data_IF_561180150225
#
_entry.id   IF_561180150225
#
_cell.length_a   1.000
_cell.length_b   1.000
_cell.length_c   1.000
_cell.angle_alpha   90.00
_cell.angle_beta   90.00
_cell.angle_gamma   90.00
#
_symmetry.space_group_name_H-M   'P 1'
#
loop_
_entity.id
_entity.type
_entity.pdbx_description
1 polymer ?
#
# COMPACT_ATOMS: atom_id res chain seq x y z
N UNK A 1 -26.19 -67.00 -2.20
CA UNK A 1 -26.23 -66.60 -2.85
C UNK A 1 -26.22 -64.83 -2.97
N UNK A 2 -27.29 -64.10 -2.31
CA UNK A 2 -27.62 -62.84 -2.60
C UNK A 2 -27.18 -61.76 -2.19
N UNK A 3 -25.51 -62.12 -1.45
CA UNK A 3 -24.14 -61.13 -1.22
C UNK A 3 -23.68 -61.25 -2.59
N UNK A 4 -23.38 -61.67 -3.10
CA UNK A 4 -22.41 -62.07 -4.64
C UNK A 4 -23.06 -60.68 -5.66
N UNK A 5 -24.38 -60.71 -5.78
CA UNK A 5 -25.35 -60.46 -6.94
C UNK A 5 -25.25 -58.66 -6.50
N UNK A 6 -25.68 -58.15 -5.17
CA UNK A 6 -25.31 -57.13 -5.12
C UNK A 6 -23.98 -56.78 -4.88
N UNK A 7 -22.87 -56.93 -4.87
CA UNK A 7 -21.38 -56.49 -5.07
C UNK A 7 -21.28 -55.85 -7.16
N UNK A 8 -21.82 -57.14 -7.36
CA UNK A 8 -21.65 -57.41 -9.04
C UNK A 8 -22.32 -55.81 -9.67
N UNK A 9 -23.44 -55.61 -9.09
CA UNK A 9 -24.58 -54.56 -9.27
C UNK A 9 -23.39 -53.04 -8.97
N UNK A 10 -23.17 -52.76 -7.86
CA UNK A 10 -22.62 -52.06 -7.20
C UNK A 10 -21.24 -51.81 -8.16
N UNK A 11 -20.30 -52.38 -8.95
CA UNK A 11 -19.36 -52.68 -10.04
C UNK A 11 -20.11 -52.09 -11.11
N UNK A 12 -21.10 -52.56 -11.42
CA UNK A 12 -21.36 -52.17 -13.05
C UNK A 12 -22.14 -50.97 -13.03
N UNK A 13 -22.44 -50.64 -11.94
CA UNK A 13 -22.74 -49.10 -11.62
C UNK A 13 -22.10 -48.22 -11.48
N UNK A 14 -20.80 -48.61 -10.86
CA UNK A 14 -19.64 -47.59 -10.69
C UNK A 14 -18.68 -47.25 -12.38
N UNK A 15 -19.00 -48.31 -12.90
CA UNK A 15 -18.36 -48.48 -14.47
C UNK A 15 -19.27 -47.57 -15.10
N UNK A 16 -20.66 -47.39 -15.02
CA UNK A 16 -21.18 -46.92 -15.71
C UNK A 16 -21.48 -45.30 -15.59
N UNK A 17 -21.33 -45.19 -14.07
CA UNK A 17 -20.46 -43.89 -13.98
C UNK A 17 -19.18 -43.10 -14.56
N UNK A 18 -18.28 -43.68 -14.59
CA UNK A 18 -16.67 -43.89 -14.90
C UNK A 18 -16.65 -43.03 -16.49
N UNK A 19 -17.83 -44.29 -16.78
CA UNK A 19 -18.14 -44.64 -18.63
C UNK A 19 -18.86 -43.08 -19.18
N UNK A 20 -20.12 -42.76 -17.89
CA UNK A 20 -20.53 -41.45 -18.28
C UNK A 20 -19.12 -40.22 -18.26
N UNK A 21 -18.99 -40.14 -17.32
CA UNK A 21 -18.28 -39.05 -16.65
C UNK A 21 -17.06 -38.89 -17.79
N UNK A 22 -16.47 -40.01 -18.53
CA UNK A 22 -15.28 -39.95 -19.68
C UNK A 22 -16.21 -39.17 -21.07
N UNK A 23 -17.44 -39.42 -21.18
CA UNK A 23 -18.39 -39.31 -22.07
C UNK A 23 -18.19 -37.67 -22.32
N UNK A 24 -19.04 -37.43 -20.70
CA UNK A 24 -19.07 -36.00 -20.65
C UNK A 24 -17.75 -35.19 -20.79
N UNK A 25 -16.54 -35.57 -20.35
CA UNK A 25 -15.30 -35.04 -20.78
C UNK A 25 -14.83 -35.02 -22.35
N UNK A 26 -15.38 -35.86 -23.04
CA UNK A 26 -15.36 -36.15 -24.35
C UNK A 26 -15.92 -35.61 -25.24
N UNK A 27 -17.30 -34.76 -24.56
CA UNK A 27 -18.33 -34.43 -25.77
C UNK A 27 -18.61 -33.12 -25.34
N UNK A 28 -17.77 -32.59 -24.42
CA UNK A 28 -18.09 -31.07 -24.44
C UNK A 28 -16.03 -30.14 -24.52
N UNK A 29 -15.54 -30.75 -25.63
CA UNK A 29 -14.69 -29.86 -25.56
C UNK A 29 -14.48 -28.64 -25.83
N UNK A 30 -14.27 -27.82 -25.20
CA UNK A 30 -14.41 -26.64 -24.89
C UNK A 30 -15.01 -25.44 -24.16
N UNK A 31 -16.00 -26.24 -23.27
CA UNK A 31 -17.26 -25.70 -22.93
C UNK A 31 -16.21 -25.49 -21.40
N UNK A 32 -15.51 -26.48 -20.67
CA UNK A 32 -15.20 -26.07 -19.47
C UNK A 32 -13.63 -24.86 -19.32
N UNK A 33 -13.15 -24.58 -20.41
CA UNK A 33 -11.86 -23.82 -20.65
C UNK A 33 -12.59 -22.35 -20.77
N UNK A 34 -13.26 -22.32 -21.26
CA UNK A 34 -14.39 -20.81 -21.54
C UNK A 34 -14.82 -20.41 -20.28
N UNK A 35 -15.20 -21.24 -19.42
CA UNK A 35 -15.58 -20.64 -18.03
C UNK A 35 -13.93 -20.73 -16.89
N UNK A 36 -13.61 -19.78 -18.14
CA UNK A 36 -12.52 -18.88 -16.92
C UNK A 36 -13.59 -18.34 -15.86
N UNK A 37 -13.68 -19.32 -15.02
CA UNK A 37 -14.54 -18.73 -14.11
C UNK A 37 -13.20 -18.04 -13.32
N UNK A 38 -12.12 -17.01 -13.76
CA UNK A 38 -11.43 -16.36 -12.68
C UNK A 38 -11.79 -15.68 -11.09
N UNK A 39 -12.59 -16.53 -10.73
CA UNK A 39 -13.20 -16.87 -8.79
C UNK A 39 -12.00 -15.79 -8.24
N UNK A 40 -11.30 -15.17 -8.64
CA UNK A 40 -10.10 -14.47 -7.93
C UNK A 40 -9.41 -12.92 -8.50
N UNK A 41 -9.46 -12.82 -9.57
CA UNK A 41 -8.93 -11.45 -9.54
C UNK A 41 -10.13 -10.39 -9.97
N UNK A 42 -10.48 -9.80 -8.44
CA UNK A 42 -10.45 -8.29 -8.44
C UNK A 42 -8.83 -7.94 -8.79
N UNK A 43 -8.70 -7.51 -9.61
CA UNK A 43 -7.80 -6.77 -9.94
C UNK A 43 -7.81 -5.43 -9.22
N UNK A 44 -6.71 -5.54 -8.49
CA UNK A 44 -6.81 -4.50 -7.35
C UNK A 44 -6.60 -3.29 -8.07
N UNK A 45 -7.10 -2.30 -8.44
CA UNK A 45 -6.51 -0.78 -9.28
C UNK A 45 -5.25 -0.82 -8.71
N UNK A 46 -4.48 -0.79 -10.00
CA UNK A 46 -2.84 0.00 -9.47
C UNK A 46 -3.06 1.10 -9.61
N UNK A 47 -2.22 1.18 -8.47
CA UNK A 47 -1.90 2.84 -7.42
C UNK A 47 -1.03 3.07 -8.48
N UNK A 48 -0.95 4.46 -9.20
CA UNK A 48 0.26 5.14 -10.07
C UNK A 48 0.42 6.30 -9.64
N UNK A 49 -0.81 6.85 -8.66
CA UNK A 49 0.00 8.03 -7.65
C UNK A 49 -0.54 8.33 -6.20
N UNK A 50 -0.59 9.96 -5.56
CA UNK A 50 -0.59 9.99 -4.16
C UNK A 50 -1.90 9.81 -4.02
N UNK A 51 -2.82 8.75 -3.33
CA UNK A 51 -4.27 8.91 -2.86
C UNK A 51 -4.83 10.57 -3.01
N UNK A 52 -6.00 10.93 -3.37
CA UNK A 52 -6.37 11.92 -3.70
C UNK A 52 -6.68 12.71 -2.00
N UNK A 53 -7.43 12.25 -1.53
CA UNK A 53 -7.53 13.05 0.01
C UNK A 53 -5.72 13.72 0.71
N UNK A 54 -4.76 12.34 0.23
CA UNK A 54 -3.36 12.74 0.66
C UNK A 54 -2.76 13.91 0.32
N UNK A 55 -2.59 13.43 -1.39
CA UNK A 55 -2.74 14.45 -2.20
C UNK A 55 -3.49 16.43 -1.61
N UNK A 56 -4.22 15.86 -1.40
CA UNK A 56 -5.22 17.37 -1.02
C UNK A 56 -4.71 17.83 0.52
N UNK A 57 -3.76 17.18 1.53
CA UNK A 57 -3.55 17.26 2.54
C UNK A 57 -1.84 17.32 2.49
N UNK A 58 -1.54 16.76 1.94
CA UNK A 58 -0.16 17.53 1.45
C UNK A 58 0.16 18.70 0.31
N UNK A 59 -0.95 18.91 -0.39
CA UNK A 59 -1.23 20.23 -0.40
C UNK A 59 -1.85 21.30 0.19
N UNK A 60 -2.23 21.53 1.36
CA UNK A 60 -2.78 22.14 2.29
C UNK A 60 -1.37 22.20 3.20
N UNK A 61 -0.57 21.00 3.64
CA UNK A 61 0.55 21.15 4.42
C UNK A 61 1.97 21.71 3.76
N UNK A 62 1.80 21.74 2.17
CA UNK A 62 2.76 22.74 2.24
C UNK A 62 2.22 24.29 2.07
N UNK A 63 1.06 24.71 1.68
CA UNK A 63 0.21 25.43 1.92
C UNK A 63 0.57 26.61 3.56
N UNK A 64 0.36 25.48 4.91
CA UNK A 64 0.13 26.17 6.24
C UNK A 64 1.44 26.16 6.30
N UNK A 65 2.71 25.72 6.51
CA UNK A 65 3.83 25.87 6.73
C UNK A 65 4.37 27.01 5.78
N UNK A 66 4.02 27.03 5.12
CA UNK A 66 4.45 28.19 3.93
C UNK A 66 4.29 29.91 4.73
N UNK A 67 3.04 29.49 5.34
CA UNK A 67 2.57 30.63 6.11
C UNK A 67 3.08 31.05 7.24
N UNK A 68 3.78 30.09 8.33
CA UNK A 68 4.78 29.89 9.31
C UNK A 68 5.99 30.37 8.62
N UNK A 69 6.30 30.95 7.39
CA UNK A 69 7.66 30.88 7.06
C UNK A 69 9.04 29.67 6.63
N UNK A 70 8.43 28.50 7.25
CA UNK A 70 9.08 27.57 6.90
C UNK A 70 8.51 27.11 5.24
N UNK A 71 9.49 26.84 4.83
CA UNK A 71 9.60 26.18 3.07
C UNK A 71 9.83 24.60 3.59
N UNK A 72 8.97 23.75 2.76
CA UNK A 72 9.20 22.23 2.88
C UNK A 72 9.13 21.73 1.17
N UNK A 73 10.24 20.29 1.23
CA UNK A 73 9.92 19.79 0.02
C UNK A 73 9.28 18.37 -0.01
N UNK A 74 8.59 18.23 -0.87
CA UNK A 74 8.25 16.69 -0.84
C UNK A 74 9.19 15.83 -1.68
N UNK A 75 10.15 15.02 -0.72
CA UNK A 75 11.14 14.35 -1.44
C UNK A 75 10.86 13.10 -1.77
N UNK A 76 9.28 12.00 -1.14
CA UNK A 76 8.53 11.08 -2.05
C UNK A 76 7.41 11.32 -1.57
N UNK A 77 6.72 10.35 -2.83
CA UNK A 77 5.19 10.42 -2.46
C UNK A 77 4.89 8.78 -2.90
N UNK A 78 3.82 8.68 -4.45
CA UNK A 78 3.97 7.54 -4.63
C UNK A 78 5.15 6.66 -4.77
N UNK A 79 5.21 5.43 -4.52
CA UNK A 79 6.57 4.68 -4.82
C UNK A 79 5.80 3.28 -5.84
N UNK A 80 6.53 3.11 -6.84
CA UNK A 80 6.62 1.88 -7.32
C UNK A 80 7.15 0.62 -6.76
N UNK A 81 6.12 -0.68 -7.15
CA UNK A 81 6.66 -1.93 -6.54
C UNK A 81 8.34 -2.15 -7.19
N UNK A 82 8.59 -2.04 -8.08
CA UNK A 82 10.20 -1.83 -8.88
C UNK A 82 10.88 -0.76 -8.29
N UNK A 83 10.61 0.57 -7.98
CA UNK A 83 11.37 1.38 -7.24
C UNK A 83 11.15 1.06 -6.06
N UNK A 84 10.43 0.41 -4.86
CA UNK A 84 10.99 -0.04 -3.58
C UNK A 84 11.44 -1.61 -3.63
N UNK A 85 11.35 -2.08 -4.86
CA UNK A 85 12.04 -3.59 -4.87
C UNK A 85 13.89 -2.59 -4.54
N UNK A 86 13.83 -1.83 -5.70
CA UNK A 86 15.16 -1.11 -5.93
C UNK A 86 16.09 -0.45 -4.87
N UNK A 87 15.33 0.16 -3.89
CA UNK A 87 15.39 0.71 -2.95
C UNK A 87 15.97 -0.18 -1.66
N UNK A 88 14.71 -0.67 -1.43
CA UNK A 88 14.95 -2.42 -0.35
C UNK A 88 16.38 -3.13 -0.76
N UNK A 89 16.80 -3.25 -1.94
CA UNK A 89 18.04 -4.12 -2.50
C UNK A 89 19.45 -2.81 -2.05
N UNK A 90 19.45 -1.82 -2.09
CA UNK A 90 20.23 -1.26 -1.63
C UNK A 90 21.02 -1.21 -0.52
N UNK A 91 22.52 -1.02 -0.90
CA UNK A 91 23.21 -1.61 0.90
C UNK A 91 22.88 -3.25 0.81
N UNK A 92 22.45 -3.83 0.66
CA UNK A 92 21.91 -5.84 0.34
C UNK A 92 22.66 -6.43 -0.39
N UNK A 93 22.01 -6.28 -1.94
CA UNK A 93 22.21 -6.65 -2.96
C UNK A 93 23.45 -5.53 -3.85
N UNK A 94 22.83 -4.48 -3.89
CA UNK A 94 23.65 -3.24 -4.37
C UNK A 94 24.00 -2.29 -3.75
N UNK A 95 25.28 -1.61 -4.29
CA UNK A 95 26.31 -0.98 -3.49
C UNK A 95 25.09 0.22 -2.61
N UNK A 96 25.69 0.69 -1.49
CA UNK A 96 25.23 1.78 -0.74
C UNK A 96 24.40 1.03 0.68
N UNK A 97 23.91 2.49 1.67
CA UNK A 97 23.59 2.08 3.12
C UNK A 97 21.89 1.71 2.73
N UNK A 98 21.30 0.56 4.11
CA UNK A 98 20.33 0.17 3.85
C UNK A 98 19.57 1.49 3.93
N UNK A 99 18.35 1.39 3.56
CA UNK A 99 17.40 3.24 3.37
C UNK A 99 15.93 2.92 3.72
N UNK A 100 15.83 1.16 3.62
CA UNK A 100 14.37 0.93 3.94
C UNK A 100 14.37 -0.40 4.50
N UNK A 101 13.64 -1.24 4.97
CA UNK A 101 13.32 -2.19 5.62
C UNK A 101 12.24 -3.08 4.46
N UNK A 102 11.49 -2.14 4.09
CA UNK A 102 10.38 -2.53 3.54
C UNK A 102 10.52 -3.26 2.10
N UNK A 103 10.16 -4.27 1.90
CA UNK A 103 9.94 -4.94 0.43
C UNK A 103 8.62 -4.16 -0.60
N UNK A 104 8.29 -4.59 -1.62
CA UNK A 104 7.58 -4.65 -2.76
C UNK A 104 6.37 -4.78 -2.04
N UNK A 105 5.21 -3.81 -1.71
CA UNK A 105 4.15 -4.20 -1.15
C UNK A 105 3.89 -3.82 -0.11
N UNK A 106 5.20 -3.53 0.83
CA UNK A 106 5.09 -3.35 2.43
C UNK A 106 5.15 -1.93 3.15
N UNK A 107 5.24 -0.90 1.80
CA UNK A 107 5.33 0.69 2.16
C UNK A 107 3.95 0.97 2.06
N UNK A 108 3.44 2.32 2.66
CA UNK A 108 2.24 2.56 2.51
C UNK A 108 2.51 3.84 1.22
N UNK A 109 3.83 3.99 0.95
CA UNK A 109 4.39 4.38 -0.33
C UNK A 109 3.91 4.01 -1.77
N UNK A 110 3.77 2.48 -1.44
CA UNK A 110 3.41 1.58 -2.55
C UNK A 110 1.49 1.37 -3.05
N UNK A 111 1.16 2.63 -2.40
CA UNK A 111 -0.25 2.50 -2.20
C UNK A 111 -0.83 3.65 -2.16
N UNK A 112 0.21 4.77 -2.35
CA UNK A 112 -0.46 6.36 -2.40
C UNK A 112 -0.96 7.37 -1.34
N UNK A 113 -0.14 6.41 -0.02
CA UNK A 113 -0.94 6.89 1.31
C UNK A 113 0.09 7.54 2.26
N UNK A 114 1.77 7.47 1.68
CA UNK A 114 2.71 8.12 2.74
C UNK A 114 3.46 9.47 1.57
N UNK A 115 3.97 10.40 2.20
CA UNK A 115 4.58 11.50 1.57
C UNK A 115 5.92 11.28 2.91
N UNK A 116 7.34 11.58 2.29
CA UNK A 116 8.36 11.79 2.97
C UNK A 116 9.01 13.54 2.73
N UNK A 117 9.22 14.36 3.47
CA UNK A 117 9.88 15.69 3.52
C UNK A 117 10.87 16.28 4.10
N UNK A 118 11.14 17.07 3.58
CA UNK A 118 12.64 17.83 4.51
C UNK A 118 12.55 19.56 3.93
N UNK A 119 12.79 20.00 4.85
CA UNK A 119 13.26 21.53 4.71
C UNK A 119 13.74 21.84 3.75
N UNK A 120 13.74 22.94 2.88
CA UNK A 120 14.15 23.46 1.94
C UNK A 120 14.37 25.13 2.78
N UNK A 121 15.66 25.45 2.77
CA UNK A 121 16.37 26.51 2.61
C UNK A 121 16.56 27.75 1.75
N UNK A 122 16.39 28.95 2.05
CA UNK A 122 16.45 30.08 1.00
C UNK A 122 17.12 30.17 -0.17
N UNK A 123 18.37 29.74 0.55
CA UNK A 123 19.45 29.60 -0.90
C UNK A 123 19.47 27.99 -1.60
N UNK A 124 17.93 27.37 -1.47
CA UNK A 124 17.45 25.89 -2.14
C UNK A 124 18.02 24.75 -1.58
N UNK A 125 18.89 24.91 -0.34
CA UNK A 125 19.76 23.64 -0.64
C UNK A 125 18.30 23.02 0.46
N UNK A 126 18.61 21.73 1.09
CA UNK A 126 17.57 20.98 1.76
C UNK A 126 18.47 20.01 2.70
N UNK A 127 17.75 20.32 3.62
CA UNK A 127 18.08 19.04 5.40
C UNK A 127 17.45 18.67 5.93
N UNK A 128 17.66 18.07 6.57
CA UNK A 128 16.88 17.09 7.34
C UNK A 128 17.07 17.44 8.81
N UNK A 129 17.57 18.78 9.33
CA UNK A 129 17.51 19.22 10.63
C UNK A 129 16.85 19.44 11.56
N UNK A 130 16.49 18.02 12.18
CA UNK A 130 15.46 18.30 13.17
C UNK A 130 15.28 19.74 14.09
N UNK A 131 16.62 19.99 14.81
CA UNK A 131 17.02 21.44 15.02
C UNK A 131 16.77 22.84 14.46
N UNK A 132 16.91 23.00 13.67
CA UNK A 132 16.78 24.39 12.81
C UNK A 132 15.76 24.95 12.82
N UNK A 133 15.50 26.10 13.39
CA UNK A 133 14.71 27.75 13.87
C UNK A 133 15.19 28.55 12.57
N UNK A 134 14.54 28.28 11.37
CA UNK A 134 14.68 29.14 10.10
C UNK A 134 14.07 30.39 9.94
N UNK A 135 12.84 29.90 10.81
CA UNK A 135 11.63 31.07 11.13
C UNK A 135 11.89 32.14 12.55
N UNK A 136 12.71 31.80 12.82
CA UNK A 136 13.33 32.82 13.92
C UNK A 136 12.26 32.45 15.41
N UNK A 137 11.76 31.79 15.45
CA UNK A 137 10.39 31.98 16.65
C UNK A 137 10.43 31.05 17.76
N UNK A 138 11.59 30.51 18.29
CA UNK A 138 12.59 29.95 19.17
C UNK A 138 11.48 28.57 19.01
N UNK A 139 11.35 27.70 18.42
CA UNK A 139 10.32 26.08 17.58
C UNK A 139 11.14 25.61 16.39
N UNK A 140 11.80 24.68 17.13
CA UNK A 140 12.20 23.61 15.16
C UNK A 140 10.97 23.88 14.06
N UNK A 141 11.65 24.31 13.64
CA UNK A 141 10.41 24.20 12.06
C UNK A 141 10.30 23.00 11.27
N UNK A 142 10.81 21.89 11.93
CA UNK A 142 10.61 20.52 11.74
C UNK A 142 9.43 20.54 12.72
N UNK A 143 9.56 20.55 13.44
CA UNK A 143 8.79 19.85 14.89
C UNK A 143 7.41 21.18 14.66
N UNK A 144 7.38 22.51 13.74
CA UNK A 144 6.50 22.87 13.53
C UNK A 144 5.12 22.18 12.45
N UNK A 145 6.18 22.07 11.26
CA UNK A 145 5.97 20.70 9.76
C UNK A 145 5.02 19.89 10.54
N UNK A 146 5.45 18.72 11.58
CA UNK A 146 4.74 17.65 12.10
C UNK A 146 3.84 17.80 13.04
N UNK A 147 3.50 19.40 13.74
CA UNK A 147 2.35 19.25 14.23
C UNK A 147 0.95 19.81 13.22
N UNK A 148 1.27 20.28 11.96
CA UNK A 148 0.70 20.85 11.51
C UNK A 148 0.37 19.31 10.58
N UNK A 149 1.05 18.86 10.52
CA UNK A 149 0.60 17.22 9.37
C UNK A 149 -0.56 16.57 10.62
N UNK A 150 -0.56 16.25 11.87
CA UNK A 150 -0.80 15.72 13.17
C UNK A 150 -2.34 16.43 12.42
N UNK A 151 -2.35 17.73 12.70
CA UNK A 151 -3.87 18.46 12.45
C UNK A 151 -4.83 17.77 11.52
N UNK A 152 -3.64 18.04 9.78
CA UNK A 152 -4.36 17.50 8.81
C UNK A 152 -4.88 16.23 8.72
N UNK A 153 -4.52 15.06 10.26
CA UNK A 153 -4.62 13.69 9.99
C UNK A 153 -3.54 12.76 9.79
N UNK A 154 -2.93 13.17 9.59
CA UNK A 154 -1.03 12.31 9.13
C UNK A 154 -0.54 12.27 10.39
N UNK A 155 -0.47 10.70 10.08
CA UNK A 155 0.75 9.99 11.35
C UNK A 155 1.86 9.98 10.96
N UNK A 156 3.05 10.47 11.90
CA UNK A 156 4.29 10.88 11.48
C UNK A 156 5.18 9.23 11.59
N UNK A 157 6.17 9.08 11.41
CA UNK A 157 7.16 7.99 11.51
C UNK A 157 8.10 8.06 12.73
N UNK A 158 8.32 9.47 13.08
CA UNK A 158 9.07 9.70 14.03
C UNK A 158 8.54 8.65 15.38
N UNK A 159 7.12 9.01 15.50
CA UNK A 159 6.48 8.63 16.78
C UNK A 159 6.36 6.97 16.81
N UNK A 160 7.36 6.36 15.78
CA UNK A 160 7.18 4.67 16.18
C UNK A 160 8.37 4.43 16.96
N UNK A 161 7.63 3.31 17.80
CA UNK A 161 8.69 2.93 18.68
C UNK A 161 10.05 2.26 18.54
N UNK A 162 9.84 1.49 17.26
CA UNK A 162 11.01 0.65 16.89
C UNK A 162 12.03 1.02 15.97
N UNK A 163 11.51 1.56 15.07
CA UNK A 163 12.28 2.01 13.76
C UNK A 163 11.54 3.92 13.55
N UNK A 164 12.28 4.79 13.85
CA UNK A 164 12.15 6.18 13.42
C UNK A 164 11.97 6.58 12.37
N UNK A 165 11.49 7.10 12.18
CA UNK A 165 11.43 7.33 10.56
C UNK A 165 11.12 9.18 10.21
N UNK A 166 11.54 9.89 10.41
CA UNK A 166 11.64 11.06 11.02
C UNK A 166 10.77 12.09 9.91
N UNK A 167 11.30 11.54 7.98
CA UNK A 167 11.23 12.21 6.77
C UNK A 167 9.48 11.75 6.81
N UNK A 168 8.72 10.92 7.06
CA UNK A 168 7.48 10.35 7.16
C UNK A 168 6.62 10.71 7.87
N UNK A 169 5.31 10.73 6.72
CA UNK A 169 4.13 11.18 6.91
C UNK A 169 3.22 10.17 6.22
N UNK A 170 2.36 9.84 7.05
CA UNK A 170 1.18 8.58 6.50
C UNK A 170 -0.53 9.04 6.91
N UNK A 171 -1.34 9.04 5.90
CA UNK A 171 -2.45 8.54 5.86
C UNK A 171 -3.09 7.17 5.93
N UNK A 172 -3.50 6.30 6.75
CA UNK A 172 -3.91 4.75 6.29
C UNK A 172 -4.89 4.47 6.26
N UNK A 173 -5.95 5.13 7.04
CA UNK A 173 -7.35 4.93 7.07
C UNK A 173 -7.76 3.83 8.05
N UNK A 174 -7.00 3.61 8.89
CA UNK A 174 -7.41 2.44 10.07
C UNK A 174 -6.82 1.01 9.12
N UNK A 175 -5.72 0.88 7.72
CA UNK A 175 -5.81 -0.49 7.58
C UNK A 175 -4.16 -0.52 7.54
N UNK A 176 -3.96 -1.84 7.82
CA UNK A 176 -3.00 -2.52 7.88
C UNK A 176 -2.43 -2.75 6.05
N UNK A 177 -1.03 -2.62 5.97
CA UNK A 177 -0.03 -3.33 5.16
C UNK A 177 -0.72 -4.61 4.41
N UNK A 178 -1.62 -5.75 5.65
CA UNK A 178 -1.93 -6.91 5.18
C UNK A 178 -3.24 -6.57 4.76
N UNK A 179 -4.20 -5.48 4.98
CA UNK A 179 -5.42 -5.66 4.48
C UNK A 179 -5.12 -5.06 2.88
N UNK A 180 -4.13 -4.03 2.79
CA UNK A 180 -4.10 -3.12 1.80
C UNK A 180 -3.33 -4.32 0.49
N UNK A 181 -2.66 -5.63 1.14
CA UNK A 181 -2.11 -6.54 0.07
C UNK A 181 -3.42 -7.85 -0.21
N UNK A 182 -4.24 -7.96 0.59
CA UNK A 182 -5.61 -8.82 0.30
C UNK A 182 -6.57 -7.51 -0.50
N UNK A 183 -5.82 -6.62 -1.00
CA UNK A 183 -7.13 -5.49 -1.86
C UNK A 183 -8.06 -5.26 -1.06
N UNK A 184 -8.13 -4.98 0.34
CA UNK A 184 -8.63 -3.65 0.64
C UNK A 184 -8.24 -2.31 -0.28
N UNK A 185 -9.74 -1.70 0.15
CA UNK A 185 -9.04 -0.30 -0.75
C UNK A 185 -9.40 1.09 -0.01
N UNK A 186 -8.25 2.32 0.65
CA UNK A 186 -8.44 3.08 1.04
C UNK A 186 -10.26 3.88 0.51
N UNK A 187 -11.04 5.03 1.61
CA UNK A 187 -12.11 5.48 1.19
C UNK A 187 -11.74 6.96 0.03
N UNK A 188 -12.67 6.07 -0.90
CA UNK A 188 -11.87 6.67 -2.33
C UNK A 188 -13.11 8.86 -2.37
N UNK A 189 -14.05 8.48 -1.29
CA UNK A 189 -14.78 9.53 -1.53
C UNK A 189 -14.99 10.82 0.05
N UNK A 190 -14.99 11.72 0.27
CA UNK A 190 -15.40 12.61 1.18
C UNK A 190 -16.09 12.04 2.20
N UNK A 191 -17.72 11.09 1.56
CA UNK A 191 -18.44 10.63 2.82
C UNK A 191 -17.94 9.37 3.71
N UNK A 192 -17.19 8.24 2.22
CA UNK A 192 -16.37 7.01 3.46
C UNK A 192 -15.39 8.04 3.96
N UNK A 193 -14.41 8.96 3.61
CA UNK A 193 -13.16 9.42 4.78
C UNK A 193 -14.19 9.73 6.02
N UNK A 194 -15.07 10.47 6.05
CA UNK A 194 -15.68 10.75 7.27
C UNK A 194 -16.37 9.57 8.30
N UNK A 195 -16.48 8.59 7.69
CA UNK A 195 -17.29 7.31 8.42
C UNK A 195 -16.04 6.64 9.50
N UNK A 196 -14.48 7.03 8.14
CA UNK A 196 -13.74 5.81 8.45
C UNK A 196 -12.77 6.87 9.79
N UNK A 197 -13.39 8.05 10.13
CA UNK A 197 -12.49 8.50 11.61
C UNK A 197 -13.41 8.53 12.68
#
# INVERSE_FOLDING_TARGET
MIKRKKTTLLLIAALLLAIFYMQLQTSIPGFINDLDLDFNSKETPEVTQLHPYVLQQKNELVRLTKKKGITIIITDGYRSHEEQTRIYNQGRSTEGDIVTNAKAGESLHNYGLAIDFALRLKDGSVIWDMEYDGNGNGKADWMEVVEIAKDLGFQWGGDWANFQDYPHLQIDFGLTIRDLKRGKLPPMNASEILEAK
#
